data_IF_656695866304
#
_entry.id   IF_656695866304
#
_cell.length_a   1.000
_cell.length_b   1.000
_cell.length_c   1.000
_cell.angle_alpha   90.00
_cell.angle_beta   90.00
_cell.angle_gamma   90.00
#
_symmetry.space_group_name_H-M   'P 1'
#
loop_
_entity.id
_entity.type
_entity.pdbx_description
1 polymer ?
#
# COMPACT_ATOMS: atom_id res chain seq x y z
N UNK A 1 2.18 0.28 -15.48
CA UNK A 1 1.28 0.42 -14.10
C UNK A 1 1.53 1.69 -13.55
N UNK A 2 0.94 2.14 -13.01
CA UNK A 2 0.40 4.02 -12.36
C UNK A 2 1.20 3.63 -10.60
N UNK A 3 1.86 4.07 -10.09
CA UNK A 3 2.58 3.52 -8.69
C UNK A 3 1.53 3.63 -7.68
N UNK A 4 1.43 2.58 -6.64
CA UNK A 4 0.56 3.37 -5.58
C UNK A 4 1.23 3.80 -4.57
N UNK A 5 0.46 4.94 -4.19
CA UNK A 5 0.81 5.89 -3.12
C UNK A 5 1.53 5.09 -1.72
N UNK A 6 2.65 5.55 -0.94
CA UNK A 6 2.69 5.03 0.47
C UNK A 6 2.89 6.30 1.05
N UNK A 7 2.23 7.04 2.04
CA UNK A 7 2.20 7.54 2.96
C UNK A 7 2.86 7.40 4.12
N UNK A 8 3.70 8.32 4.61
CA UNK A 8 4.93 8.00 5.54
C UNK A 8 4.73 9.07 7.30
N UNK A 9 3.24 8.51 7.72
CA UNK A 9 2.74 9.63 8.58
C UNK A 9 3.27 9.54 10.32
N UNK A 10 3.98 8.00 10.32
CA UNK A 10 4.89 8.24 11.52
C UNK A 10 6.49 8.46 10.69
N UNK A 11 6.94 9.57 10.35
CA UNK A 11 8.24 9.28 9.75
C UNK A 11 9.19 8.60 9.90
N UNK A 12 8.89 7.30 9.51
CA UNK A 12 9.99 6.19 9.21
C UNK A 12 10.51 6.21 8.59
N UNK A 13 11.96 5.75 8.38
CA UNK A 13 12.89 5.34 7.26
C UNK A 13 12.04 5.08 6.15
N UNK A 14 12.07 5.60 5.29
CA UNK A 14 11.65 5.73 3.74
C UNK A 14 12.26 4.58 2.88
N UNK A 15 13.81 4.58 2.94
CA UNK A 15 14.15 3.41 1.91
C UNK A 15 14.44 2.48 2.57
N UNK A 16 14.37 2.22 3.81
CA UNK A 16 14.32 1.04 4.95
C UNK A 16 13.05 0.47 4.27
N UNK A 17 11.97 1.13 4.36
CA UNK A 17 10.68 0.55 4.16
C UNK A 17 10.49 -0.19 2.85
N UNK A 18 11.35 0.56 1.71
CA UNK A 18 10.82 0.43 0.21
C UNK A 18 12.35 -0.86 0.16
N UNK A 19 13.01 -0.80 0.90
CA UNK A 19 14.23 -1.83 0.85
C UNK A 19 13.30 -3.37 1.08
N UNK A 20 12.47 -3.36 2.64
CA UNK A 20 11.84 -4.31 2.70
C UNK A 20 10.69 -4.42 1.71
N UNK A 21 9.78 -3.89 1.95
CA UNK A 21 8.51 -4.01 0.48
C UNK A 21 9.33 -4.86 -0.89
N UNK A 22 10.40 -4.21 -1.32
CA UNK A 22 11.21 -4.75 -2.63
C UNK A 22 12.12 -6.13 -2.05
N UNK A 23 12.10 -6.42 -0.86
CA UNK A 23 12.15 -7.55 -0.16
C UNK A 23 11.50 -9.24 -1.25
N UNK A 24 9.67 -8.83 -1.42
CA UNK A 24 9.27 -9.71 -2.14
C UNK A 24 9.48 -10.81 -2.82
N UNK A 25 9.11 -12.13 -2.30
CA UNK A 25 9.31 -13.16 -2.86
C UNK A 25 8.63 -13.02 -4.22
N UNK A 26 7.68 -12.36 -4.30
CA UNK A 26 6.41 -12.34 -5.23
C UNK A 26 7.16 -11.83 -6.29
N UNK A 27 8.18 -10.21 -6.42
CA UNK A 27 8.77 -9.76 -7.79
C UNK A 27 9.51 -11.38 -8.51
N UNK A 28 10.19 -11.99 -7.39
CA UNK A 28 10.93 -13.32 -8.09
C UNK A 28 9.99 -13.98 -8.70
N UNK A 29 9.13 -14.49 -8.23
CA UNK A 29 8.35 -15.62 -8.91
C UNK A 29 7.61 -15.18 -10.07
N UNK A 30 7.14 -13.33 -10.33
CA UNK A 30 6.80 -13.05 -11.49
C UNK A 30 7.43 -12.72 -12.14
N UNK A 31 8.84 -11.99 -12.09
CA UNK A 31 9.48 -11.79 -12.96
C UNK A 31 10.74 -12.81 -13.01
N UNK A 32 10.55 -13.56 -13.45
CA UNK A 32 11.31 -15.00 -13.29
C UNK A 32 12.70 -15.09 -14.12
N UNK A 33 12.33 -13.81 -15.09
CA UNK A 33 13.22 -14.11 -16.57
C UNK A 33 14.53 -12.65 -16.53
N UNK A 34 13.91 -12.06 -15.40
CA UNK A 34 14.77 -10.69 -14.94
C UNK A 34 15.40 -10.47 -13.41
N UNK A 35 16.42 -9.62 -13.78
CA UNK A 35 16.58 -9.26 -12.08
C UNK A 35 15.37 -8.34 -11.57
N UNK A 36 15.10 -8.91 -10.26
CA UNK A 36 14.17 -8.05 -9.71
C UNK A 36 13.60 -6.51 -9.90
N UNK A 37 14.98 -5.49 -10.03
CA UNK A 37 15.22 -4.23 -10.30
C UNK A 37 14.85 -3.62 -11.23
N UNK A 38 14.81 -4.88 -12.67
CA UNK A 38 14.79 -4.52 -13.59
C UNK A 38 12.69 -4.92 -14.24
N UNK A 39 12.08 -5.53 -12.98
CA UNK A 39 11.03 -5.62 -13.33
C UNK A 39 9.81 -4.52 -13.04
N UNK A 40 8.87 -4.25 -13.92
CA UNK A 40 8.06 -3.24 -13.87
C UNK A 40 7.63 -3.27 -12.01
N UNK A 41 7.26 -5.07 -11.31
CA UNK A 41 6.83 -4.56 -9.94
C UNK A 41 7.71 -3.83 -8.90
N UNK A 42 9.10 -3.62 -9.06
CA UNK A 42 9.76 -2.66 -8.16
C UNK A 42 9.40 -1.61 -7.77
N UNK A 43 8.72 -1.26 -9.57
CA UNK A 43 8.31 0.55 -8.61
C UNK A 43 6.64 0.78 -8.85
N UNK A 44 6.06 -0.39 -8.21
CA UNK A 44 4.83 -0.68 -8.05
C UNK A 44 4.10 0.28 -6.66
N UNK A 45 5.28 0.70 -6.13
CA UNK A 45 4.65 1.48 -4.77
C UNK A 45 5.76 2.65 -4.52
N UNK A 46 5.04 3.56 -4.47
CA UNK A 46 6.33 4.20 -4.10
C UNK A 46 6.11 5.90 -3.01
N UNK A 47 6.48 6.18 -2.32
CA UNK A 47 6.95 7.12 -1.03
C UNK A 47 5.98 8.37 -1.67
N UNK A 48 4.78 9.08 -1.47
CA UNK A 48 4.64 10.48 -1.94
C UNK A 48 5.21 11.50 -1.59
N UNK A 49 5.45 12.15 -2.31
CA UNK A 49 6.31 13.61 -2.11
C UNK A 49 5.99 14.51 -0.45
N UNK A 50 6.68 14.77 0.27
CA UNK A 50 6.17 15.47 1.34
C UNK A 50 5.16 17.01 1.03
N UNK A 51 5.51 17.44 -0.10
CA UNK A 51 4.26 18.22 -0.28
C UNK A 51 3.16 17.65 -0.23
N UNK A 52 2.26 16.46 -0.85
CA UNK A 52 1.44 16.23 -0.48
C UNK A 52 0.65 15.22 0.77
N UNK A 53 1.52 15.67 1.40
CA UNK A 53 1.32 15.48 2.72
C UNK A 53 0.44 16.09 3.50
N UNK A 54 -0.69 15.54 4.24
CA UNK A 54 -1.45 16.60 5.51
C UNK A 54 -1.05 17.50 5.99
N UNK A 55 -1.09 18.90 5.93
CA UNK A 55 -0.48 19.52 6.85
C UNK A 55 -1.50 19.46 8.09
N UNK A 56 -2.07 18.78 8.52
CA UNK A 56 -2.88 18.62 9.85
C UNK A 56 -3.20 17.30 10.02
N UNK A 57 -2.44 16.39 10.73
CA UNK A 57 -3.04 15.83 11.30
C UNK A 57 -4.55 14.82 11.30
N UNK A 58 -4.61 13.90 10.05
CA UNK A 58 -5.76 13.20 9.82
C UNK A 58 -6.27 12.03 11.01
N UNK A 59 -7.63 12.65 11.22
CA UNK A 59 -7.46 11.32 12.74
C UNK A 59 -9.30 9.80 12.26
N UNK A 60 -9.25 10.20 10.92
CA UNK A 60 -9.56 8.89 10.48
C UNK A 60 -9.31 7.88 8.95
N UNK A 61 -9.38 6.83 8.77
CA UNK A 61 -9.17 6.40 7.52
C UNK A 61 -9.75 6.88 6.32
N UNK A 62 -11.10 7.60 6.18
CA UNK A 62 -11.51 8.09 5.60
C UNK A 62 -11.07 9.56 5.02
N UNK A 63 -10.67 10.44 6.15
CA UNK A 63 -9.67 11.67 5.71
C UNK A 63 -8.35 11.64 4.91
N UNK A 64 -7.88 10.33 5.23
CA UNK A 64 -6.63 9.64 4.43
C UNK A 64 -6.98 9.55 3.36
N UNK A 65 -8.00 8.71 3.22
CA UNK A 65 -8.20 8.23 1.82
C UNK A 65 -8.66 9.51 1.18
N UNK A 66 -9.89 10.39 1.84
CA UNK A 66 -9.90 11.44 0.82
C UNK A 66 -9.11 12.46 -0.03
N UNK A 67 -8.04 12.65 1.27
CA UNK A 67 -7.17 13.26 1.31
C UNK A 67 -5.79 12.69 -0.04
N UNK A 68 -5.51 11.38 0.08
CA UNK A 68 -4.97 10.65 -0.64
C UNK A 68 -5.92 11.05 -2.14
N UNK A 69 -7.30 11.07 -2.19
CA UNK A 69 -7.68 10.76 -3.65
C UNK A 69 -7.59 12.07 -4.73
N UNK A 70 -8.08 12.98 -3.28
CA UNK A 70 -7.85 14.52 -3.96
C UNK A 70 -7.00 14.69 -4.36
N UNK A 71 -5.24 14.63 -3.49
CA UNK A 71 -4.14 15.10 -3.77
C UNK A 71 -3.35 14.75 -5.11
N UNK A 72 -3.94 13.39 -5.71
CA UNK A 72 -3.00 12.33 -6.30
C UNK A 72 -4.00 12.21 -7.25
N UNK A 73 -5.26 12.83 -7.88
CA UNK A 73 -5.84 12.48 -8.94
C UNK A 73 -5.62 12.94 -10.14
N UNK A 74 -4.33 14.18 -10.08
CA UNK A 74 -4.08 14.86 -11.19
C UNK A 74 -2.30 14.35 -11.63
N UNK A 75 -1.84 13.71 -10.78
CA UNK A 75 -0.78 12.96 -10.41
C UNK A 75 -0.02 11.78 -10.84
N UNK A 76 -0.93 11.09 -11.71
CA UNK A 76 -0.21 9.48 -12.38
C UNK A 76 -0.49 8.51 -11.22
N UNK A 77 -0.70 8.86 -9.84
CA UNK A 77 -0.64 7.84 -9.39
C UNK A 77 -2.38 6.59 -9.33
N UNK A 78 -1.59 5.33 -9.14
CA UNK A 78 -2.72 4.59 -9.01
C UNK A 78 -3.96 4.72 -7.61
N UNK A 79 -4.85 4.95 -7.70
CA UNK A 79 -5.82 5.40 -6.61
C UNK A 79 -6.47 4.01 -5.85
N UNK A 80 -6.23 3.06 -6.47
CA UNK A 80 -7.34 1.76 -6.04
C UNK A 80 -6.55 1.05 -4.96
N UNK A 81 -5.17 1.31 -4.72
CA UNK A 81 -4.78 0.96 -3.52
C UNK A 81 -3.44 2.15 -2.71
N UNK A 82 -4.42 2.45 -1.40
CA UNK A 82 -3.11 3.18 -1.02
C UNK A 82 -2.56 2.70 0.48
N UNK A 83 -1.05 3.00 0.28
CA UNK A 83 -0.24 1.80 1.84
C UNK A 83 -0.09 3.02 2.06
N UNK A 84 0.07 3.12 4.03
CA UNK A 84 0.06 3.89 5.41
C UNK A 84 1.13 3.36 6.23
N UNK A 85 1.94 4.32 6.18
CA UNK A 85 2.88 3.89 7.90
C UNK A 85 2.63 4.78 8.78
N UNK A 86 2.01 4.32 9.53
CA UNK A 86 1.30 4.88 10.82
C UNK A 86 2.00 4.68 12.04
N UNK A 87 1.29 4.89 13.09
CA UNK A 87 2.12 5.03 14.64
C UNK A 87 2.11 3.23 14.86
N UNK A 88 1.49 2.46 14.41
CA UNK A 88 1.62 0.69 14.67
C UNK A 88 2.86 0.32 13.63
N UNK A 89 3.21 0.64 12.47
CA UNK A 89 4.20 0.67 11.48
C UNK A 89 5.69 1.01 12.58
N UNK A 90 5.39 1.96 13.78
CA UNK A 90 6.59 2.22 14.57
C UNK A 90 6.74 0.91 15.31
N UNK A 91 6.31 0.32 15.70
CA UNK A 91 5.82 -0.72 16.65
C UNK A 91 6.25 -1.98 16.04
N UNK A 92 5.28 -2.25 15.13
CA UNK A 92 5.69 -4.00 14.61
C UNK A 92 6.41 -3.98 13.43
N UNK A 93 6.53 -3.25 12.11
CA UNK A 93 7.40 -3.23 10.93
C UNK A 93 5.55 -3.15 10.31
N UNK A 94 4.69 -3.19 10.53
CA UNK A 94 3.47 -3.38 9.55
C UNK A 94 2.84 -2.45 8.74
N UNK A 95 2.26 -2.60 7.46
CA UNK A 95 2.10 -1.30 6.74
C UNK A 95 0.33 -1.24 6.71
N UNK A 96 -0.83 -0.37 6.73
CA UNK A 96 -2.01 -0.85 6.49
C UNK A 96 -2.54 0.14 4.90
N UNK A 97 -2.97 -0.92 4.24
CA UNK A 97 -3.03 -1.14 2.99
C UNK A 97 -4.88 -0.94 2.79
N UNK A 98 -5.12 0.40 2.13
CA UNK A 98 -6.44 1.22 1.94
C UNK A 98 -6.95 0.20 0.16
N UNK A 99 -8.12 -0.49 0.08
CA UNK A 99 -8.53 -0.72 -1.05
C UNK A 99 -9.68 0.25 -1.00
N UNK A 100 -9.53 1.46 -2.04
CA UNK A 100 -10.30 2.62 -2.45
C UNK A 100 -11.06 2.57 -3.91
N UNK A 101 -12.22 2.88 -3.52
CA UNK A 101 -13.18 2.99 -5.10
C UNK A 101 -13.41 4.75 -4.71
N UNK A 102 -12.13 5.24 -5.82
CA UNK A 102 -12.37 6.82 -5.75
C UNK A 102 -14.16 7.68 -6.91
N UNK A 103 -14.21 6.66 -7.18
CA UNK A 103 -15.54 6.85 -7.86
C UNK A 103 -16.67 7.19 -6.81
N UNK A 104 -16.80 6.65 -5.75
CA UNK A 104 -17.26 7.05 -4.22
C UNK A 104 -17.08 8.32 -3.95
N UNK A 105 -18.27 8.97 -3.61
CA UNK A 105 -18.34 10.45 -2.59
C UNK A 105 -17.36 10.22 -1.74
N UNK A 106 -16.95 11.90 -1.19
CA UNK A 106 -15.97 11.59 0.06
C UNK A 106 -16.72 11.08 1.42
N UNK A 107 -15.57 10.36 1.99
CA UNK A 107 -16.35 9.62 3.38
C UNK A 107 -17.15 8.16 3.10
N UNK A 108 -17.28 8.01 1.94
CA UNK A 108 -17.60 6.32 1.37
C UNK A 108 -16.44 6.22 0.59
N UNK A 109 -15.64 6.19 0.08
CA UNK A 109 -14.41 5.65 -0.65
C UNK A 109 -13.64 4.18 -0.02
N UNK A 110 -13.82 3.81 1.10
CA UNK A 110 -13.28 3.19 1.55
C UNK A 110 -14.16 1.54 1.70
N UNK A 111 -13.51 0.56 -0.01
CA UNK A 111 -14.09 -0.54 0.59
C UNK A 111 -13.52 -1.61 1.29
N UNK A 112 -11.73 -1.42 1.68
CA UNK A 112 -11.56 -2.26 2.59
C UNK A 112 -10.25 -2.04 3.37
N UNK A 113 -9.64 -2.29 4.48
CA UNK A 113 -8.61 -2.65 5.18
C UNK A 113 -7.43 -3.63 4.95
N UNK A 114 -6.26 -3.46 4.70
CA UNK A 114 -5.49 -4.83 5.02
C UNK A 114 -4.19 -4.33 5.83
N UNK A 115 -4.00 -5.17 6.56
CA UNK A 115 -2.59 -4.79 7.35
C UNK A 115 -1.68 -5.73 6.75
N UNK A 116 -0.44 -5.69 6.80
CA UNK A 116 0.02 -6.95 5.86
C UNK A 116 1.67 -6.26 6.71
N UNK A 117 2.60 -7.46 6.53
CA UNK A 117 4.07 -7.19 6.45
C UNK A 117 4.46 -6.57 5.44
N UNK A 118 5.41 -6.04 5.29
CA UNK A 118 6.49 -5.12 4.03
C UNK A 118 6.33 -5.70 2.74
N UNK A 119 7.44 -6.80 2.91
CA UNK A 119 7.46 -7.88 2.10
C UNK A 119 6.18 -8.55 0.73
N UNK A 120 5.09 -8.59 1.76
CA UNK A 120 3.95 -8.68 1.11
C UNK A 120 3.22 -7.55 0.35
N UNK A 121 3.46 -6.40 0.52
CA UNK A 121 2.38 -5.56 0.51
C UNK A 121 2.77 -5.25 -1.49
N UNK A 122 3.75 -5.85 -2.27
CA UNK A 122 3.50 -5.62 -3.50
C UNK A 122 2.42 -6.37 -4.06
N UNK A 123 2.96 -7.87 -3.75
CA UNK A 123 1.43 -8.58 -3.87
C UNK A 123 -0.06 -8.26 -3.67
N UNK A 124 -0.57 -8.15 -2.66
CA UNK A 124 -1.35 -7.23 -2.37
C UNK A 124 -2.17 -5.88 -3.13
N UNK A 125 -1.00 -5.23 -3.44
CA UNK A 125 -1.38 -3.98 -4.25
C UNK A 125 -1.72 -3.86 -5.62
N UNK A 126 -0.87 -5.28 -6.10
CA UNK A 126 -1.10 -6.01 -7.29
C UNK A 126 -2.28 -6.19 -8.03
N UNK A 127 -2.31 -7.10 -7.04
CA UNK A 127 -4.27 -7.81 -6.70
C UNK A 127 -5.16 -7.08 -6.94
N UNK A 128 -4.87 -6.13 -5.75
CA UNK A 128 -5.90 -4.75 -5.86
C UNK A 128 -6.30 -4.14 -7.52
N UNK A 129 -5.07 -3.70 -7.90
CA UNK A 129 -4.16 -2.84 -9.11
C UNK A 129 -5.13 -3.44 -10.55
N UNK A 130 -5.04 -4.98 -10.23
CA UNK A 130 -5.56 -5.82 -11.36
C UNK A 130 -7.20 -6.12 -11.26
N UNK A 131 -7.82 -5.85 -10.15
CA UNK A 131 -8.86 -6.24 -9.31
C UNK A 131 -8.89 -7.73 -9.53
N UNK A 132 -8.10 -8.68 -9.21
CA UNK A 132 -7.97 -10.10 -9.08
C UNK A 132 -8.63 -10.57 -7.99
N UNK A 133 -8.22 -10.33 -6.73
CA UNK A 133 -8.91 -10.18 -5.07
C UNK A 133 -9.03 -8.85 -4.62
N UNK A 134 -9.86 -9.50 -3.75
CA UNK A 134 -9.93 -8.34 -2.48
C UNK A 134 -9.58 -8.37 -1.57
N UNK A 135 -9.44 -7.45 -0.57
CA UNK A 135 -9.10 -7.91 0.70
C UNK A 135 -9.60 -8.96 1.50
N UNK A 136 -10.92 -9.02 1.61
CA UNK A 136 -10.70 -10.14 2.49
C UNK A 136 -10.53 -11.46 2.16
N UNK A 137 -10.34 -11.73 1.08
CA UNK A 137 -9.67 -13.03 0.69
C UNK A 137 -8.45 -13.17 1.56
N UNK A 138 -7.45 -12.13 1.23
CA UNK A 138 -6.08 -12.05 1.99
C UNK A 138 -6.35 -12.00 3.43
N UNK A 139 -7.43 -11.24 3.90
CA UNK A 139 -8.04 -11.45 5.75
C UNK A 139 -8.58 -12.82 6.31
N UNK A 140 -8.77 -13.70 4.70
CA UNK A 140 -9.13 -15.40 5.37
C UNK A 140 -7.80 -15.79 5.71
N UNK A 141 -6.60 -15.54 5.10
CA UNK A 141 -5.47 -16.42 5.11
C UNK A 141 -4.55 -16.51 6.20
N UNK A 142 -5.36 -15.11 6.88
CA UNK A 142 -5.05 -14.66 8.34
C UNK A 142 -4.72 -16.08 9.29
N UNK A 143 -4.13 -16.66 9.50
CA UNK A 143 -4.00 -18.16 10.20
C UNK A 143 -3.89 -17.57 11.96
N UNK A 144 -2.62 -16.36 11.92
CA UNK A 144 -2.33 -16.05 13.63
C UNK A 144 -2.21 -14.62 13.36
N UNK A 145 -2.94 -13.74 14.88
CA UNK A 145 -2.70 -12.24 14.59
C UNK A 145 -3.74 -11.84 13.54
N UNK A 146 -3.41 -10.24 13.44
CA UNK A 146 -4.33 -9.35 12.29
C UNK A 146 -3.22 -8.79 11.50
N UNK A 147 -1.70 -9.17 11.02
CA UNK A 147 -1.25 -8.68 9.70
C UNK A 147 -0.89 -9.77 9.19
N UNK A 148 -1.62 -9.56 7.81
CA UNK A 148 -1.26 -10.46 6.54
C UNK A 148 0.49 -10.91 6.47
N UNK A 149 0.69 -11.80 6.45
CA UNK A 149 1.96 -12.22 5.37
C UNK A 149 1.92 -13.16 4.54
N UNK A 150 2.31 -13.30 3.25
CA UNK A 150 1.93 -14.16 2.17
C UNK A 150 3.05 -15.39 2.76
N UNK A 151 3.88 -15.45 3.65
CA UNK A 151 4.86 -16.45 3.60
C UNK A 151 5.66 -15.99 2.55
N UNK A 152 7.19 -16.14 2.90
CA UNK A 152 8.40 -16.03 1.72
C UNK A 152 8.28 -16.71 0.59
#
# INVERSE_FOLDING_TARGET
>A
MAPSPIFNLSAQDADKILSEIRSSGYIREVASDVPPEESGLWDVVHFVPDSFRPSAKLESSEAIIDHAVETLKKQEWDSTAIVLADERTAKDGSLLIYNVDSTQPKGKRLVGKLRAVPRSVIEVVCNLQVSNMDLKEYANCIKEGDVFDAGS
#
